data_IF_188511176624
#
_entry.id   IF_188511176624
#
_cell.length_a   1.000
_cell.length_b   1.000
_cell.length_c   1.000
_cell.angle_alpha   90.00
_cell.angle_beta   90.00
_cell.angle_gamma   90.00
#
_symmetry.space_group_name_H-M   'P 1'
#
loop_
_entity.id
_entity.type
_entity.pdbx_description
1 polymer ?
#
# COMPACT_ATOMS: atom_id res chain seq x y z
N UNK A 1 1.12 -13.07 -12.53
CA UNK A 1 1.05 -13.89 -11.17
C UNK A 1 1.05 -15.17 -10.66
N UNK A 2 -0.64 -15.50 -11.19
CA UNK A 2 -0.53 -17.23 -10.40
C UNK A 2 0.00 -18.08 -11.56
N UNK A 3 0.26 -18.37 -12.37
CA UNK A 3 1.02 -18.51 -13.76
C UNK A 3 2.84 -19.09 -13.09
N UNK A 4 3.23 -17.93 -12.43
CA UNK A 4 4.47 -17.37 -12.11
C UNK A 4 4.49 -17.95 -10.63
N UNK A 5 3.68 -18.02 -9.59
CA UNK A 5 3.48 -18.76 -8.59
C UNK A 5 3.13 -20.09 -8.64
N UNK A 6 2.52 -21.02 -9.86
CA UNK A 6 2.43 -22.27 -10.21
C UNK A 6 4.09 -22.82 -11.23
N UNK A 7 4.74 -22.64 -11.37
CA UNK A 7 5.92 -22.72 -12.37
C UNK A 7 6.54 -23.85 -11.12
N UNK A 8 7.30 -24.55 -11.70
CA UNK A 8 8.14 -25.75 -11.08
C UNK A 8 9.00 -25.35 -10.44
N UNK A 9 9.13 -25.41 -9.31
CA UNK A 9 10.61 -24.94 -7.86
C UNK A 9 10.49 -25.75 -7.09
N UNK A 10 11.97 -25.84 -6.73
CA UNK A 10 12.25 -26.19 -5.52
C UNK A 10 11.55 -25.98 -3.91
N UNK A 11 11.31 -24.67 -4.18
CA UNK A 11 10.63 -23.86 -2.97
C UNK A 11 9.45 -23.49 -3.36
N UNK A 12 8.57 -24.16 -3.91
CA UNK A 12 6.60 -24.29 -3.96
C UNK A 12 6.12 -23.28 -3.17
N UNK A 13 5.64 -22.36 -4.05
CA UNK A 13 4.42 -21.04 -3.50
C UNK A 13 3.37 -21.41 -2.70
N UNK A 14 3.53 -21.16 -1.19
CA UNK A 14 2.28 -21.60 -0.42
C UNK A 14 1.39 -20.00 0.01
N UNK A 15 1.86 -18.85 -0.17
CA UNK A 15 1.07 -17.76 -0.09
C UNK A 15 1.03 -16.79 -0.88
N UNK A 16 0.41 -16.20 -1.44
CA UNK A 16 0.19 -15.32 -2.46
C UNK A 16 0.06 -13.91 -1.39
N UNK A 17 0.88 -13.01 -1.82
CA UNK A 17 0.05 -11.33 -0.94
C UNK A 17 0.15 -10.49 -2.50
N UNK A 18 -1.61 -9.88 -2.47
CA UNK A 18 -1.48 -9.32 -3.37
C UNK A 18 -2.63 -8.08 -2.53
N UNK A 19 -1.81 -6.44 -3.43
CA UNK A 19 -2.59 -5.72 -2.45
C UNK A 19 -4.11 -5.84 -2.55
N UNK A 20 -4.27 -5.67 -3.81
CA UNK A 20 -6.09 -5.89 -4.38
C UNK A 20 -6.60 -7.32 -4.44
N UNK A 21 -7.93 -7.99 -3.32
CA UNK A 21 -8.42 -8.82 -3.58
C UNK A 21 -9.02 -9.43 -4.83
N UNK A 22 -8.03 -10.82 -5.44
CA UNK A 22 -8.91 -11.21 -6.67
C UNK A 22 -10.34 -11.48 -7.09
N UNK A 23 -11.01 -11.27 -5.39
CA UNK A 23 -12.63 -11.60 -5.44
C UNK A 23 -12.88 -10.55 -4.48
N UNK A 24 -13.40 -9.38 -5.50
CA UNK A 24 -13.66 -8.01 -5.08
C UNK A 24 -15.23 -8.01 -4.33
N UNK A 25 -15.74 -8.68 -5.40
CA UNK A 25 -17.37 -8.31 -5.03
C UNK A 25 -17.81 -10.14 -4.67
N UNK A 26 -19.31 -10.52 -4.06
CA UNK A 26 -19.81 -11.98 -3.90
C UNK A 26 -19.92 -12.49 -5.52
N UNK A 27 -19.39 -13.72 -5.34
CA UNK A 27 -19.96 -14.23 -6.78
C UNK A 27 -20.69 -15.57 -6.38
N UNK A 28 -21.45 -16.07 -6.87
CA UNK A 28 -22.65 -16.95 -6.74
C UNK A 28 -21.63 -18.29 -6.88
N UNK A 29 -20.37 -18.33 -8.29
CA UNK A 29 -20.01 -19.24 -8.96
C UNK A 29 -18.52 -18.98 -8.95
N UNK A 30 -17.90 -19.67 -9.31
CA UNK A 30 -16.95 -19.76 -9.62
C UNK A 30 -16.35 -20.82 -10.87
N UNK A 31 -15.95 -20.09 -12.28
CA UNK A 31 -16.26 -20.82 -13.35
C UNK A 31 -14.67 -21.09 -13.94
N UNK A 32 -14.17 -21.30 -14.71
CA UNK A 32 -13.09 -21.57 -16.11
C UNK A 32 -13.00 -20.56 -17.11
N UNK A 33 -14.14 -19.92 -17.33
CA UNK A 33 -14.76 -19.18 -18.22
C UNK A 33 -13.42 -17.25 -18.34
N UNK A 34 -13.46 -17.30 -17.30
CA UNK A 34 -13.04 -16.25 -16.59
C UNK A 34 -11.83 -16.58 -16.04
N UNK A 35 -10.90 -15.69 -16.55
CA UNK A 35 -9.70 -16.19 -16.56
C UNK A 35 -8.80 -15.82 -15.01
N UNK A 36 -9.36 -14.51 -14.56
CA UNK A 36 -9.20 -14.16 -13.03
C UNK A 36 -10.04 -15.51 -11.75
N UNK A 37 -10.88 -16.17 -12.51
CA UNK A 37 -11.36 -16.92 -11.85
C UNK A 37 -10.30 -18.34 -11.76
N UNK A 38 -10.19 -18.33 -13.12
CA UNK A 38 -8.95 -19.70 -13.23
C UNK A 38 -8.38 -19.77 -12.68
N UNK A 39 -7.39 -18.28 -12.63
CA UNK A 39 -6.36 -18.10 -11.28
C UNK A 39 -6.46 -18.46 -10.14
N UNK A 40 -7.72 -18.23 -9.86
CA UNK A 40 -8.17 -18.27 -8.30
C UNK A 40 -8.28 -19.89 -8.09
N UNK A 41 -9.15 -20.13 -9.02
CA UNK A 41 -9.00 -22.03 -8.85
C UNK A 41 -7.86 -23.13 -8.73
N UNK A 42 -7.36 -22.30 -9.88
CA UNK A 42 -5.89 -23.30 -9.93
C UNK A 42 -4.92 -23.01 -8.13
N UNK A 43 -4.84 -21.74 -7.82
CA UNK A 43 -4.54 -21.62 -6.39
C UNK A 43 -4.99 -22.26 -5.72
N UNK A 44 -6.25 -22.23 -5.53
CA UNK A 44 -6.87 -23.23 -4.72
C UNK A 44 -6.42 -25.36 -4.57
N UNK A 45 -6.39 -25.57 -6.14
CA UNK A 45 -5.79 -26.34 -6.41
C UNK A 45 -5.12 -26.82 -6.31
N UNK A 46 -3.90 -25.95 -5.86
CA UNK A 46 -2.51 -25.97 -5.49
C UNK A 46 -1.99 -25.89 -3.53
N UNK A 47 -3.12 -25.63 -3.29
CA UNK A 47 -2.67 -25.37 -1.84
C UNK A 47 -2.42 -23.82 -1.39
N UNK A 48 -2.72 -22.70 -2.37
CA UNK A 48 -1.64 -21.71 -2.39
C UNK A 48 -2.72 -20.75 -1.59
N UNK A 49 -2.81 -20.24 -0.77
CA UNK A 49 -3.15 -19.15 -0.27
C UNK A 49 -3.36 -17.73 -0.66
N UNK A 50 -4.33 -16.75 -0.34
CA UNK A 50 -3.92 -15.72 -1.36
C UNK A 50 -4.55 -14.49 -0.09
N UNK A 51 -3.64 -13.98 0.62
CA UNK A 51 -3.71 -12.85 1.56
C UNK A 51 -4.04 -11.35 0.42
N UNK A 52 -4.94 -10.37 1.04
CA UNK A 52 -5.07 -9.00 0.48
C UNK A 52 -5.45 -7.95 1.68
N UNK A 53 -4.29 -7.62 1.69
CA UNK A 53 -4.84 -6.31 2.83
C UNK A 53 -5.63 -4.88 2.84
N UNK A 54 -5.39 -4.62 1.08
CA UNK A 54 -6.07 -3.71 0.86
C UNK A 54 -6.10 -2.45 1.55
N UNK A 55 -7.01 -1.66 1.46
CA UNK A 55 -7.26 0.07 2.15
C UNK A 55 -6.26 -0.39 3.67
N UNK A 56 -6.93 -1.87 4.36
CA UNK A 56 -5.82 -1.98 5.95
C UNK A 56 -4.81 -1.58 5.98
N UNK A 57 -3.75 -2.21 4.73
CA UNK A 57 -2.48 -1.55 4.57
C UNK A 57 -1.79 0.29 4.44
N UNK A 58 -3.24 0.69 4.05
CA UNK A 58 -2.89 2.38 3.93
C UNK A 58 -3.58 3.05 5.03
N UNK A 59 -4.17 2.30 6.45
CA UNK A 59 -4.57 2.99 7.20
C UNK A 59 -3.74 2.53 8.36
N UNK A 60 -3.19 1.52 8.07
CA UNK A 60 -2.35 1.07 9.05
C UNK A 60 -1.74 1.80 9.97
N UNK A 61 -1.04 1.63 11.14
CA UNK A 61 0.13 2.37 11.64
C UNK A 61 1.84 1.90 11.52
N UNK A 62 2.60 2.79 10.72
CA UNK A 62 3.55 2.05 9.71
C UNK A 62 3.16 1.91 8.62
N UNK A 63 2.02 1.88 7.90
CA UNK A 63 1.60 1.34 6.28
C UNK A 63 1.93 2.13 5.80
N UNK A 64 1.05 2.58 4.79
CA UNK A 64 1.82 2.74 3.61
C UNK A 64 1.60 4.68 3.00
N UNK A 65 0.36 4.62 4.03
CA UNK A 65 0.07 6.21 4.15
C UNK A 65 1.41 7.12 5.15
N UNK A 66 1.59 6.14 6.17
CA UNK A 66 3.02 6.76 6.77
C UNK A 66 3.98 6.23 6.48
N UNK A 67 4.59 5.57 5.26
CA UNK A 67 5.31 5.51 4.67
C UNK A 67 5.51 6.75 3.79
N UNK A 68 4.59 7.33 3.08
CA UNK A 68 4.42 8.69 2.14
C UNK A 68 4.83 9.70 2.60
N UNK A 69 3.77 10.05 4.25
CA UNK A 69 3.91 10.87 5.01
C UNK A 69 5.47 11.24 5.37
N UNK A 70 5.70 10.39 6.04
CA UNK A 70 7.21 10.16 6.29
C UNK A 70 8.44 11.03 4.98
N UNK A 71 7.81 10.73 3.89
CA UNK A 71 8.84 11.22 2.49
C UNK A 71 8.96 12.75 2.60
N UNK A 72 8.36 13.65 3.49
CA UNK A 72 7.64 14.72 3.69
C UNK A 72 9.25 15.54 5.04
N UNK A 73 9.50 14.57 5.54
CA UNK A 73 10.06 15.18 6.66
C UNK A 73 11.78 14.61 5.94
N UNK A 74 12.38 15.69 4.92
CA UNK A 74 13.57 15.45 4.53
C UNK A 74 14.52 16.98 4.80
N UNK A 75 15.74 17.15 4.79
CA UNK A 75 16.40 18.00 4.92
C UNK A 75 15.97 19.13 4.17
N UNK A 76 15.96 18.49 2.80
CA UNK A 76 15.49 19.40 2.01
C UNK A 76 14.59 20.43 2.14
N UNK A 77 13.24 20.07 1.98
CA UNK A 77 11.68 21.05 2.38
C UNK A 77 12.14 21.56 3.81
N UNK A 78 13.10 21.43 5.06
CA UNK A 78 12.72 21.41 6.42
C UNK A 78 13.73 22.34 6.31
N UNK A 79 15.06 22.47 6.01
CA UNK A 79 16.25 23.15 6.32
C UNK A 79 16.61 22.55 7.71
N UNK A 80 17.31 22.98 8.61
CA UNK A 80 18.11 22.59 9.88
C UNK A 80 17.18 22.79 11.06
N UNK A 81 15.86 23.36 10.37
CA UNK A 81 15.54 23.92 12.18
C UNK A 81 13.43 23.48 11.95
N UNK A 82 13.01 22.44 11.10
CA UNK A 82 11.89 22.87 11.44
C UNK A 82 11.39 21.05 11.66
N UNK A 83 10.23 21.05 12.14
CA UNK A 83 9.65 20.33 12.86
C UNK A 83 8.41 19.87 11.65
N UNK A 84 8.63 18.55 11.78
CA UNK A 84 7.11 17.62 10.77
C UNK A 84 6.68 16.93 11.77
N UNK A 85 5.00 17.39 11.97
CA UNK A 85 3.95 16.50 12.48
C UNK A 85 3.33 15.99 11.62
N UNK A 86 3.24 14.47 11.60
CA UNK A 86 2.06 13.51 11.10
C UNK A 86 0.70 13.11 12.15
N UNK A 87 -0.23 13.45 11.63
CA UNK A 87 -1.53 13.50 12.43
C UNK A 87 -2.35 12.41 11.30
N UNK A 88 -3.62 11.69 11.90
CA UNK A 88 -4.26 11.26 11.50
C UNK A 88 -5.71 12.25 10.89
N UNK A 89 -5.96 11.48 9.53
CA UNK A 89 -7.42 12.44 9.20
C UNK A 89 -8.25 11.55 8.16
N UNK A 90 -9.56 11.55 8.02
CA UNK A 90 -10.78 10.90 7.42
C UNK A 90 -11.19 10.09 8.77
N UNK A 91 -11.71 9.20 7.82
CA UNK A 91 -12.55 7.97 8.50
C UNK A 91 -11.80 7.32 9.61
N UNK A 92 -12.10 7.44 10.92
CA UNK A 92 -11.44 6.34 12.10
C UNK A 92 -12.00 5.15 11.80
N UNK A 93 -10.75 4.19 12.20
CA UNK A 93 -10.86 2.61 11.77
C UNK A 93 -10.13 2.09 13.02
N UNK A 94 -10.72 1.32 13.58
CA UNK A 94 -9.99 0.80 14.88
C UNK A 94 -8.99 -0.68 14.30
N UNK A 95 -8.00 -0.72 14.78
CA UNK A 95 -6.91 -1.28 14.61
C UNK A 95 -6.77 -2.88 15.84
N UNK A 96 -6.43 -4.31 15.47
CA UNK A 96 -6.52 -5.03 16.43
C UNK A 96 -6.56 -5.10 17.82
N UNK A 97 -5.46 -4.21 17.93
CA UNK A 97 -5.00 -3.87 19.43
C UNK A 97 -5.37 -2.68 19.84
N UNK A 98 -7.41 -2.27 19.57
CA UNK A 98 -7.72 -0.94 19.95
C UNK A 98 -7.55 0.28 19.68
N UNK A 99 -6.50 0.35 18.56
CA UNK A 99 -5.97 1.63 18.55
C UNK A 99 -6.42 2.39 17.29
N UNK A 100 -6.98 3.13 17.65
CA UNK A 100 -7.98 4.09 16.19
C UNK A 100 -6.94 5.08 15.54
N UNK A 101 -7.21 4.63 14.61
CA UNK A 101 -6.11 5.54 12.96
C UNK A 101 -7.42 6.30 11.87
N UNK A 102 -6.82 7.16 11.50
CA UNK A 102 -7.39 7.86 10.36
C UNK A 102 -6.66 6.99 9.03
N UNK A 103 -7.75 6.92 8.24
CA UNK A 103 -7.51 6.26 6.84
C UNK A 103 -6.90 7.17 5.93
N UNK A 104 -5.96 8.50 6.17
CA UNK A 104 -5.21 9.38 5.91
C UNK A 104 -4.18 9.68 6.94
N UNK A 105 -3.64 10.56 6.21
CA UNK A 105 -2.20 11.06 7.23
C UNK A 105 -2.06 12.47 6.13
N UNK A 106 -1.90 13.41 7.58
CA UNK A 106 -1.89 14.95 7.24
C UNK A 106 -0.71 15.10 7.71
N UNK A 107 0.71 15.72 6.78
CA UNK A 107 1.90 16.37 7.37
C UNK A 107 1.14 18.15 7.57
N UNK A 108 2.02 17.94 8.72
CA UNK A 108 2.05 19.83 9.17
C UNK A 108 3.25 19.92 9.37
N UNK A 109 3.79 21.34 8.39
CA UNK A 109 5.03 21.78 8.95
C UNK A 109 5.21 23.19 9.39
N UNK A 110 5.85 22.87 10.26
CA UNK A 110 6.71 24.30 11.61
C UNK A 110 6.75 25.52 10.97
N UNK A 111 6.76 25.95 9.73
CA UNK A 111 6.52 26.89 9.18
C UNK A 111 6.37 26.90 7.26
N UNK A 112 5.79 27.55 6.78
CA UNK A 112 6.02 27.78 5.31
C UNK A 112 6.90 27.26 4.41
N UNK A 113 6.29 26.05 3.30
CA UNK A 113 7.07 25.60 2.88
C UNK A 113 7.31 25.33 1.07
N UNK A 114 7.96 25.52 0.63
CA UNK A 114 7.75 25.81 -1.06
C UNK A 114 7.31 24.45 -1.47
N UNK A 115 5.82 24.54 -2.70
CA UNK A 115 5.62 23.24 -2.61
C UNK A 115 6.07 22.80 -3.77
N UNK A 116 7.15 23.33 -4.62
CA UNK A 116 8.08 22.64 -5.75
C UNK A 116 9.07 21.45 -4.99
N UNK A 117 9.47 21.70 -3.34
CA UNK A 117 10.26 21.36 -2.64
C UNK A 117 9.61 19.72 -2.55
N UNK A 118 8.24 20.43 -1.76
CA UNK A 118 7.77 19.25 -1.47
C UNK A 118 7.16 18.03 -2.54
N UNK A 119 6.66 18.49 -3.68
CA UNK A 119 6.76 17.49 -5.07
C UNK A 119 8.25 16.77 -5.32
N UNK A 120 8.89 17.50 -5.39
CA UNK A 120 10.53 17.19 -5.39
C UNK A 120 10.88 15.61 -4.34
N UNK A 121 10.80 16.37 -3.12
CA UNK A 121 10.48 15.35 -2.41
C UNK A 121 9.72 13.52 -2.23
N UNK A 122 8.18 13.73 -2.56
CA UNK A 122 7.50 12.90 -2.69
C UNK A 122 8.02 12.14 -3.88
N UNK A 123 8.57 12.95 -5.07
CA UNK A 123 8.99 12.14 -6.50
C UNK A 123 10.19 11.56 -6.18
N UNK A 124 10.83 11.97 -5.83
CA UNK A 124 12.31 11.16 -4.71
C UNK A 124 12.06 9.84 -3.76
N UNK A 125 10.87 10.08 -2.88
CA UNK A 125 10.41 8.91 -2.00
C UNK A 125 9.83 7.61 -2.74
N UNK A 126 9.55 8.45 -4.18
CA UNK A 126 8.04 7.49 -4.64
C UNK A 126 9.71 6.62 -6.21
N UNK A 127 10.73 7.05 -6.18
CA UNK A 127 11.63 6.53 -6.49
C UNK A 127 11.08 6.90 -8.70
N UNK A 128 10.67 8.22 -8.59
CA UNK A 128 9.59 8.94 -9.48
C UNK A 128 11.41 9.65 -10.56
N UNK A 129 11.81 9.58 -11.57
CA UNK A 129 11.93 10.51 -12.47
C UNK A 129 12.00 11.60 -12.35
N UNK A 130 12.88 12.68 -12.38
CA UNK A 130 12.25 14.10 -12.31
C UNK A 130 12.11 15.08 -13.68
N UNK A 131 12.81 13.88 -14.64
CA UNK A 131 12.87 14.25 -15.92
C UNK A 131 12.14 14.18 -17.09
N UNK A 132 10.67 13.58 -16.21
CA UNK A 132 9.75 13.48 -17.74
C UNK A 132 8.48 13.72 -17.54
N UNK A 133 8.32 15.38 -17.88
CA UNK A 133 6.89 16.05 -18.16
C UNK A 133 6.50 15.10 -19.13
#
# INVERSE_FOLDING_TARGET
MCEEALRPSTSPTSVIIAYHPPLFKPLRSLTLSNPLQTSILKCIANGISIYSPHSALDAATGGVNDWLASGCNTNEILGLASTVRISDIGEIKTQSEGKEVGVGRMVHFGRPVDLQAVIKAVKARLGMDTGRH
#
